data_IF_583564209467
#
_entry.id   IF_583564209467
#
_cell.length_a   1.000
_cell.length_b   1.000
_cell.length_c   1.000
_cell.angle_alpha   90.00
_cell.angle_beta   90.00
_cell.angle_gamma   90.00
#
_symmetry.space_group_name_H-M   'P 1'
#
loop_
_entity.id
_entity.type
_entity.pdbx_description
1 polymer ?
2 polymer ?
3 non-polymer ?
4 non-polymer ?
5 non-polymer ?
6 water ?
#
# COMPACT_ATOMS: atom_id res chain seq x y z
N UNK A 10 14.21 20.02 3.99
CA UNK A 10 12.81 19.91 4.37
C UNK A 10 11.93 20.34 3.20
N UNK A 11 12.42 20.11 1.98
CA UNK A 11 11.72 20.54 0.77
C UNK A 11 10.72 19.52 0.26
N UNK A 12 10.81 18.26 0.70
CA UNK A 12 9.90 17.21 0.25
C UNK A 12 9.54 16.32 1.43
N UNK A 13 8.36 15.72 1.36
CA UNK A 13 7.92 14.73 2.34
C UNK A 13 8.42 13.37 1.87
N UNK A 14 9.66 13.04 2.24
CA UNK A 14 10.31 11.84 1.73
C UNK A 14 9.44 10.60 1.94
N UNK A 15 8.75 10.52 3.07
CA UNK A 15 7.88 9.38 3.32
C UNK A 15 6.74 9.34 2.32
N UNK A 16 6.11 10.49 2.06
CA UNK A 16 5.01 10.54 1.10
C UNK A 16 5.49 10.16 -0.30
N UNK A 17 6.69 10.63 -0.69
CA UNK A 17 7.22 10.28 -2.00
C UNK A 17 7.49 8.78 -2.08
N UNK A 18 8.03 8.21 -1.01
CA UNK A 18 8.28 6.77 -0.98
C UNK A 18 6.95 6.00 -1.00
N UNK A 19 5.96 6.48 -0.25
CA UNK A 19 4.67 5.80 -0.21
C UNK A 19 4.03 5.75 -1.59
N UNK A 20 4.21 6.81 -2.38
CA UNK A 20 3.65 6.84 -3.73
C UNK A 20 4.32 5.79 -4.62
N UNK A 21 5.65 5.75 -4.58
CA UNK A 21 6.39 4.78 -5.40
C UNK A 21 5.99 3.36 -5.04
N UNK A 22 6.09 3.00 -3.77
CA UNK A 22 5.77 1.64 -3.35
C UNK A 22 4.29 1.31 -3.61
N UNK A 23 3.41 2.29 -3.41
CA UNK A 23 1.98 2.03 -3.60
C UNK A 23 1.67 1.68 -5.05
N UNK A 24 2.24 2.42 -6.00
CA UNK A 24 1.99 2.16 -7.41
C UNK A 24 2.64 0.86 -7.85
N UNK A 25 3.90 0.66 -7.48
CA UNK A 25 4.57 -0.60 -7.83
C UNK A 25 3.80 -1.79 -7.30
N UNK A 26 3.32 -1.71 -6.05
CA UNK A 26 2.57 -2.83 -5.48
C UNK A 26 1.21 -2.98 -6.16
N UNK A 27 0.56 -1.86 -6.48
CA UNK A 27 -0.71 -1.93 -7.19
C UNK A 27 -0.55 -2.70 -8.49
N UNK A 28 0.49 -2.39 -9.26
CA UNK A 28 0.71 -3.10 -10.52
C UNK A 28 1.21 -4.52 -10.29
N UNK A 29 1.97 -4.75 -9.23
CA UNK A 29 2.44 -6.09 -8.93
C UNK A 29 1.28 -7.03 -8.64
N UNK A 30 0.30 -6.57 -7.85
CA UNK A 30 -0.85 -7.41 -7.53
C UNK A 30 -1.75 -7.56 -8.76
N UNK A 31 -2.05 -6.46 -9.43
CA UNK A 31 -2.85 -6.53 -10.65
C UNK A 31 -2.22 -7.48 -11.67
N UNK A 32 -0.89 -7.47 -11.77
CA UNK A 32 -0.19 -8.36 -12.69
C UNK A 32 -0.57 -9.83 -12.42
N UNK A 33 -0.61 -10.22 -11.16
CA UNK A 33 -0.80 -11.61 -10.78
C UNK A 33 -2.25 -12.01 -10.60
N UNK A 34 -3.19 -11.10 -10.86
CA UNK A 34 -4.60 -11.45 -10.77
C UNK A 34 -5.00 -12.30 -11.98
N UNK A 35 -5.72 -13.39 -11.72
CA UNK A 35 -6.22 -14.21 -12.79
C UNK A 35 -7.21 -13.40 -13.63
N UNK A 36 -7.55 -13.89 -14.82
CA UNK A 36 -8.59 -13.20 -15.61
C UNK A 36 -9.89 -13.02 -14.84
N UNK A 37 -10.32 -14.07 -14.14
CA UNK A 37 -11.56 -13.97 -13.36
C UNK A 37 -11.45 -12.91 -12.27
N UNK A 38 -10.29 -12.82 -11.62
CA UNK A 38 -10.11 -11.82 -10.57
C UNK A 38 -10.03 -10.42 -11.14
N UNK A 39 -9.51 -10.26 -12.35
CA UNK A 39 -9.53 -8.96 -13.00
C UNK A 39 -10.97 -8.50 -13.24
N UNK A 40 -11.84 -9.41 -13.64
CA UNK A 40 -13.26 -9.08 -13.78
C UNK A 40 -13.84 -8.64 -12.44
N UNK A 41 -13.53 -9.36 -11.37
CA UNK A 41 -14.04 -9.01 -10.05
C UNK A 41 -13.48 -7.66 -9.60
N UNK A 42 -12.23 -7.39 -9.93
CA UNK A 42 -11.63 -6.10 -9.53
C UNK A 42 -12.36 -4.93 -10.20
N UNK A 43 -12.72 -5.08 -11.47
CA UNK A 43 -13.49 -4.04 -12.14
C UNK A 43 -14.90 -3.95 -11.60
N UNK A 44 -15.50 -5.08 -11.22
CA UNK A 44 -16.81 -5.06 -10.60
C UNK A 44 -16.75 -4.37 -9.23
N UNK A 45 -15.69 -4.63 -8.47
CA UNK A 45 -15.54 -3.99 -7.17
C UNK A 45 -15.39 -2.48 -7.32
N UNK A 46 -14.68 -2.04 -8.36
CA UNK A 46 -14.50 -0.60 -8.59
C UNK A 46 -15.84 0.07 -8.85
N UNK A 47 -16.71 -0.59 -9.61
CA UNK A 47 -18.04 -0.04 -9.86
C UNK A 47 -18.88 -0.09 -8.60
N UNK A 48 -18.89 -1.23 -7.91
CA UNK A 48 -19.66 -1.35 -6.68
C UNK A 48 -19.23 -0.29 -5.66
N UNK A 49 -17.92 -0.12 -5.47
CA UNK A 49 -17.43 0.88 -4.54
C UNK A 49 -17.79 2.29 -4.99
N UNK A 50 -17.82 2.52 -6.30
CA UNK A 50 -18.19 3.84 -6.81
C UNK A 50 -19.66 4.16 -6.56
N UNK A 51 -20.52 3.14 -6.60
CA UNK A 51 -21.94 3.36 -6.35
C UNK A 51 -22.19 3.72 -4.89
N UNK A 52 -21.49 3.07 -3.96
CA UNK A 52 -21.70 3.32 -2.54
C UNK A 52 -20.92 4.50 -2.02
N UNK A 53 -20.01 5.06 -2.81
CA UNK A 53 -19.15 6.13 -2.31
C UNK A 53 -19.97 7.32 -1.82
N UNK A 54 -20.83 7.85 -2.69
CA UNK A 54 -21.60 9.04 -2.31
C UNK A 54 -22.44 8.80 -1.06
N UNK A 55 -23.26 7.75 -0.97
CA UNK A 55 -23.95 7.48 0.31
C UNK A 55 -23.01 7.40 1.50
N UNK A 56 -21.84 6.78 1.31
CA UNK A 56 -20.89 6.63 2.41
C UNK A 56 -20.40 7.99 2.89
N UNK A 57 -19.95 8.84 1.97
CA UNK A 57 -19.45 10.16 2.35
C UNK A 57 -20.54 10.99 3.04
N UNK A 58 -21.81 10.76 2.68
CA UNK A 58 -22.89 11.50 3.30
C UNK A 58 -23.05 11.12 4.76
N UNK A 59 -23.02 9.82 5.06
CA UNK A 59 -23.11 9.36 6.45
C UNK A 59 -21.92 9.84 7.27
N UNK A 60 -20.71 9.75 6.70
CA UNK A 60 -19.52 10.19 7.41
C UNK A 60 -19.55 11.70 7.65
N UNK A 61 -19.97 12.47 6.64
CA UNK A 61 -20.07 13.91 6.82
C UNK A 61 -21.14 14.28 7.83
N UNK A 62 -22.24 13.54 7.86
CA UNK A 62 -23.28 13.76 8.86
C UNK A 62 -22.69 13.85 10.26
N UNK A 63 -21.80 12.92 10.59
CA UNK A 63 -21.26 12.78 11.93
C UNK A 63 -19.83 13.31 12.05
N UNK A 64 -19.37 14.11 11.09
CA UNK A 64 -17.99 14.53 11.05
C UNK A 64 -17.44 15.07 12.36
N UNK A 65 -16.17 14.79 12.62
CA UNK A 65 -15.50 15.29 13.83
C UNK A 65 -15.51 16.81 13.86
N UNK A 72 -9.50 9.86 15.42
CA UNK A 72 -8.96 8.57 15.80
C UNK A 72 -8.83 7.64 14.60
N UNK A 73 -7.75 6.85 14.58
CA UNK A 73 -7.63 5.76 13.63
C UNK A 73 -8.46 4.55 14.04
N UNK A 74 -8.85 4.48 15.32
CA UNK A 74 -9.68 3.38 15.78
C UNK A 74 -11.12 3.52 15.28
N UNK A 75 -11.59 4.75 15.08
CA UNK A 75 -12.96 5.00 14.66
C UNK A 75 -13.20 4.28 13.34
N UNK A 76 -12.51 4.63 12.26
CA UNK A 76 -12.71 3.87 11.01
C UNK A 76 -12.46 2.38 11.18
N UNK A 77 -11.46 2.01 11.99
CA UNK A 77 -11.24 0.59 12.27
C UNK A 77 -12.44 -0.02 12.97
N UNK A 78 -13.10 0.75 13.84
CA UNK A 78 -14.30 0.25 14.52
C UNK A 78 -15.45 0.10 13.54
N UNK A 79 -15.57 1.02 12.59
CA UNK A 79 -16.65 0.94 11.60
C UNK A 79 -16.44 -0.26 10.67
N UNK A 80 -15.22 -0.42 10.15
CA UNK A 80 -14.90 -1.59 9.34
C UNK A 80 -15.22 -2.86 10.11
N UNK A 81 -14.90 -2.90 11.40
CA UNK A 81 -15.15 -4.10 12.19
C UNK A 81 -16.65 -4.36 12.35
N UNK A 82 -17.42 -3.30 12.62
CA UNK A 82 -18.87 -3.46 12.71
C UNK A 82 -19.46 -3.94 11.39
N UNK A 83 -18.99 -3.37 10.27
CA UNK A 83 -19.50 -3.79 8.97
C UNK A 83 -19.18 -5.25 8.67
N UNK A 84 -18.07 -5.76 9.20
CA UNK A 84 -17.68 -7.15 8.98
C UNK A 84 -18.15 -8.09 10.08
N UNK A 85 -18.93 -7.59 11.04
CA UNK A 85 -19.44 -8.44 12.11
C UNK A 85 -20.36 -9.51 11.53
N UNK A 86 -20.11 -10.76 11.87
CA UNK A 86 -20.88 -11.88 11.36
C UNK A 86 -22.38 -11.67 11.59
N UNK A 88 -22.56 -10.77 8.08
CA UNK A 88 -22.05 -9.87 7.05
C UNK A 88 -22.55 -10.32 5.67
N UNK A 89 -22.53 -9.40 4.72
CA UNK A 89 -22.93 -9.65 3.34
C UNK A 89 -21.91 -9.05 2.40
N UNK A 90 -22.00 -9.33 1.10
CA UNK A 90 -21.16 -8.62 0.14
C UNK A 90 -21.34 -7.11 0.19
N UNK A 91 -22.57 -6.64 0.37
CA UNK A 91 -22.82 -5.21 0.40
C UNK A 91 -22.06 -4.52 1.51
N UNK A 92 -22.01 -5.15 2.70
CA UNK A 92 -21.30 -4.55 3.82
C UNK A 92 -19.79 -4.66 3.64
N UNK A 93 -19.33 -5.76 3.05
CA UNK A 93 -17.90 -5.90 2.77
C UNK A 93 -17.43 -4.83 1.78
N UNK A 94 -18.21 -4.60 0.73
CA UNK A 94 -17.88 -3.55 -0.24
C UNK A 94 -17.87 -2.19 0.44
N UNK A 95 -18.87 -1.94 1.31
CA UNK A 95 -18.91 -0.67 2.03
C UNK A 95 -17.66 -0.52 2.90
N UNK A 96 -17.23 -1.60 3.55
CA UNK A 96 -16.00 -1.54 4.35
C UNK A 96 -14.79 -1.27 3.47
N UNK A 97 -14.75 -1.88 2.28
CA UNK A 97 -13.62 -1.65 1.38
C UNK A 97 -13.56 -0.19 0.96
N UNK A 98 -14.71 0.39 0.58
CA UNK A 98 -14.72 1.77 0.13
C UNK A 98 -14.40 2.73 1.26
N UNK A 99 -14.81 2.41 2.49
CA UNK A 99 -14.44 3.25 3.63
C UNK A 99 -12.91 3.29 3.78
N UNK A 100 -12.25 2.14 3.67
CA UNK A 100 -10.80 2.12 3.70
C UNK A 100 -10.21 2.94 2.56
N UNK A 101 -10.82 2.85 1.37
CA UNK A 101 -10.32 3.61 0.24
C UNK A 101 -10.48 5.10 0.44
N UNK A 102 -11.52 5.54 1.15
CA UNK A 102 -11.71 6.97 1.37
C UNK A 102 -10.81 7.48 2.49
N UNK A 103 -10.59 6.67 3.52
CA UNK A 103 -9.60 7.03 4.53
C UNK A 103 -8.20 7.10 3.92
N UNK A 104 -7.91 6.22 2.96
CA UNK A 104 -6.63 6.29 2.27
C UNK A 104 -6.42 7.61 1.55
N UNK A 105 -7.50 8.20 1.03
CA UNK A 105 -7.40 9.48 0.35
C UNK A 105 -7.16 10.63 1.32
N UNK A 106 -7.52 10.46 2.60
CA UNK A 106 -7.26 11.47 3.61
C UNK A 106 -5.93 11.25 4.32
N UNK A 107 -5.42 10.03 4.32
CA UNK A 107 -4.20 9.69 5.06
C UNK A 107 -3.03 9.57 4.08
N UNK A 108 -2.57 10.74 3.60
CA UNK A 108 -1.65 10.78 2.48
C UNK A 108 -0.26 11.33 2.80
N UNK A 109 0.06 11.61 4.06
CA UNK A 109 1.44 11.97 4.37
C UNK A 109 1.78 11.71 5.83
N UNK A 110 3.07 11.43 6.06
CA UNK A 110 3.64 11.46 7.41
C UNK A 110 3.07 10.35 8.26
N UNK A 111 2.61 10.71 9.46
CA UNK A 111 2.14 9.75 10.45
C UNK A 111 0.81 9.12 10.08
N UNK A 112 0.12 9.63 9.05
CA UNK A 112 -1.12 9.04 8.59
C UNK A 112 -0.89 7.81 7.72
N UNK A 113 0.33 7.63 7.20
CA UNK A 113 0.63 6.45 6.41
C UNK A 113 0.67 5.19 7.25
N UNK A 114 0.74 5.33 8.58
CA UNK A 114 0.72 4.17 9.46
C UNK A 114 -0.71 3.68 9.67
N UNK A 115 -1.64 4.61 9.91
CA UNK A 115 -3.01 4.24 10.21
C UNK A 115 -3.70 3.58 9.03
N UNK A 116 -3.27 3.89 7.81
CA UNK A 116 -3.93 3.32 6.63
C UNK A 116 -3.64 1.84 6.50
N UNK A 117 -2.36 1.46 6.55
CA UNK A 117 -2.01 0.04 6.42
C UNK A 117 -2.64 -0.77 7.55
N UNK A 118 -2.69 -0.21 8.75
CA UNK A 118 -3.34 -0.92 9.85
C UNK A 118 -4.84 -1.03 9.62
N UNK A 119 -5.46 0.02 9.07
CA UNK A 119 -6.88 -0.05 8.76
C UNK A 119 -7.16 -1.15 7.75
N UNK A 120 -6.31 -1.27 6.72
CA UNK A 120 -6.46 -2.34 5.75
C UNK A 120 -6.28 -3.70 6.42
N UNK A 121 -5.33 -3.79 7.35
CA UNK A 121 -5.14 -5.05 8.07
C UNK A 121 -6.41 -5.48 8.78
N UNK A 122 -7.11 -4.54 9.42
CA UNK A 122 -8.38 -4.87 10.07
C UNK A 122 -9.37 -5.41 9.05
N UNK A 123 -9.45 -4.76 7.89
CA UNK A 123 -10.34 -5.22 6.83
C UNK A 123 -10.07 -6.67 6.47
N UNK A 124 -8.82 -6.98 6.08
CA UNK A 124 -8.49 -8.33 5.63
C UNK A 124 -8.53 -9.32 6.79
N UNK A 125 -8.11 -8.90 7.98
CA UNK A 125 -8.07 -9.81 9.11
C UNK A 125 -9.47 -10.21 9.58
N UNK A 126 -10.44 -9.31 9.47
CA UNK A 126 -11.78 -9.53 9.97
C UNK A 126 -12.72 -10.11 8.92
N UNK A 127 -12.21 -10.44 7.73
CA UNK A 127 -13.08 -10.96 6.69
C UNK A 127 -13.64 -12.32 7.11
N UNK A 128 -14.87 -12.64 6.71
CA UNK A 128 -15.43 -13.95 7.05
C UNK A 128 -14.76 -15.06 6.28
N UNK A 129 -14.86 -16.30 6.74
CA UNK A 129 -14.23 -17.41 5.99
C UNK A 129 -14.77 -17.57 4.58
N UNK A 130 -16.04 -17.26 4.37
CA UNK A 130 -16.70 -17.46 3.09
C UNK A 130 -16.55 -16.27 2.13
N UNK A 131 -15.65 -15.33 2.43
CA UNK A 131 -15.55 -14.12 1.64
C UNK A 131 -15.33 -14.42 0.15
N UNK A 132 -14.48 -15.41 -0.14
CA UNK A 132 -14.09 -15.67 -1.53
C UNK A 132 -15.30 -16.05 -2.38
N UNK A 133 -16.08 -17.04 -1.93
CA UNK A 133 -17.23 -17.49 -2.70
C UNK A 133 -18.39 -16.49 -2.65
N UNK A 134 -18.54 -15.76 -1.55
CA UNK A 134 -19.61 -14.78 -1.44
C UNK A 134 -19.40 -13.63 -2.42
N UNK A 135 -18.21 -13.02 -2.39
CA UNK A 135 -17.94 -11.90 -3.29
C UNK A 135 -17.81 -12.35 -4.74
N UNK A 136 -17.27 -13.55 -4.96
CA UNK A 136 -17.20 -14.06 -6.32
C UNK A 136 -18.56 -14.13 -6.99
N UNK A 137 -19.56 -14.62 -6.27
CA UNK A 137 -20.91 -14.71 -6.83
C UNK A 137 -21.57 -13.33 -6.90
N UNK A 138 -21.26 -12.45 -5.96
CA UNK A 138 -21.90 -11.14 -5.92
C UNK A 138 -21.32 -10.21 -7.00
N UNK A 139 -20.00 -10.10 -7.06
CA UNK A 139 -19.38 -9.23 -8.05
C UNK A 139 -19.69 -9.69 -9.47
N UNK A 140 -19.88 -10.99 -9.68
CA UNK A 140 -20.33 -11.46 -10.98
C UNK A 140 -21.72 -10.92 -11.31
N UNK A 141 -22.61 -10.89 -10.31
CA UNK A 141 -23.91 -10.28 -10.51
C UNK A 141 -23.77 -8.79 -10.82
N UNK A 142 -22.77 -8.12 -10.23
CA UNK A 142 -22.51 -6.73 -10.57
C UNK A 142 -22.14 -6.60 -12.03
N UNK A 143 -21.34 -7.54 -12.54
CA UNK A 143 -20.96 -7.50 -13.96
C UNK A 143 -22.17 -7.65 -14.86
N UNK A 144 -23.14 -8.48 -14.46
CA UNK A 144 -24.36 -8.64 -15.24
C UNK A 144 -25.10 -7.32 -15.38
N UNK A 145 -25.33 -6.63 -14.26
CA UNK A 145 -26.06 -5.38 -14.29
C UNK A 145 -25.33 -4.36 -15.17
N UNK A 146 -24.11 -4.01 -14.79
CA UNK A 146 -23.33 -3.03 -15.53
C UNK A 146 -22.61 -3.68 -16.70
N UNK B 4 -18.07 3.67 22.09
CA UNK B 4 -18.64 4.99 21.84
C UNK B 4 -20.05 4.87 21.28
N UNK B 5 -20.97 5.67 21.83
CA UNK B 5 -22.36 5.61 21.39
C UNK B 5 -22.52 6.15 19.98
N UNK B 6 -21.83 7.25 19.65
CA UNK B 6 -21.95 7.84 18.33
C UNK B 6 -21.42 6.88 17.26
N UNK B 7 -20.26 6.27 17.51
CA UNK B 7 -19.72 5.31 16.56
C UNK B 7 -20.70 4.17 16.30
N UNK B 8 -21.35 3.68 17.36
CA UNK B 8 -22.33 2.61 17.20
C UNK B 8 -23.41 3.00 16.20
N UNK B 9 -24.01 4.17 16.39
CA UNK B 9 -25.08 4.61 15.49
C UNK B 9 -24.54 4.91 14.10
N UNK B 10 -23.30 5.36 13.99
CA UNK B 10 -22.71 5.60 12.67
C UNK B 10 -22.55 4.28 11.91
N UNK B 11 -22.01 3.25 12.58
CA UNK B 11 -21.85 1.96 11.94
C UNK B 11 -23.21 1.34 11.59
N UNK B 12 -24.23 1.60 12.40
CA UNK B 12 -25.57 1.13 12.07
C UNK B 12 -26.07 1.77 10.78
N UNK B 13 -25.69 3.04 10.52
CA UNK B 13 -26.06 3.67 9.27
C UNK B 13 -25.26 3.11 8.10
N UNK B 14 -24.00 2.73 8.33
CA UNK B 14 -23.19 2.13 7.28
C UNK B 14 -23.62 0.70 7.00
N UNK B 15 -23.85 -0.09 8.05
CA UNK B 15 -24.41 -1.42 7.87
C UNK B 15 -25.71 -1.35 7.07
N UNK B 16 -26.48 -0.29 7.26
CA UNK B 16 -27.73 -0.11 6.52
C UNK B 16 -27.45 0.21 5.06
N UNK B 17 -26.44 1.03 4.78
CA UNK B 17 -26.02 1.27 3.41
C UNK B 17 -25.58 -0.03 2.77
N UNK B 18 -24.79 -0.84 3.48
CA UNK B 18 -24.38 -2.12 2.94
C UNK B 18 -25.56 -3.00 2.56
N UNK B 19 -26.59 -3.02 3.41
CA UNK B 19 -27.76 -3.85 3.12
C UNK B 19 -28.48 -3.36 1.87
N UNK B 20 -28.60 -2.04 1.70
CA UNK B 20 -29.21 -1.51 0.48
C UNK B 20 -28.42 -1.92 -0.76
N UNK B 21 -27.10 -2.05 -0.63
CA UNK B 21 -26.29 -2.46 -1.77
C UNK B 21 -26.55 -3.92 -2.13
N UNK B 22 -26.81 -4.76 -1.13
CA UNK B 22 -27.23 -6.13 -1.40
C UNK B 22 -28.60 -6.17 -2.08
N UNK B 23 -29.57 -5.44 -1.52
CA UNK B 23 -30.92 -5.49 -2.04
C UNK B 23 -31.02 -4.89 -3.44
N UNK B 24 -30.16 -3.92 -3.75
CA UNK B 24 -30.20 -3.29 -5.08
C UNK B 24 -29.65 -4.18 -6.17
N UNK B 25 -29.12 -5.36 -5.84
CA UNK B 25 -28.66 -6.31 -6.86
C UNK B 25 -29.78 -7.24 -7.31
N UNK B 26 -30.59 -7.72 -6.37
CA UNK B 26 -31.66 -8.66 -6.69
C UNK B 26 -32.85 -7.93 -7.33
N UNK C 10 -12.23 -20.46 -11.71
CA UNK C 10 -12.82 -20.91 -10.45
C UNK C 10 -13.23 -19.71 -9.60
N UNK C 11 -13.07 -19.85 -8.29
CA UNK C 11 -13.35 -18.75 -7.38
C UNK C 11 -12.21 -17.73 -7.43
N UNK C 12 -12.44 -16.58 -6.81
CA UNK C 12 -11.48 -15.50 -6.76
C UNK C 12 -10.85 -15.45 -5.37
N UNK C 13 -9.67 -14.85 -5.31
CA UNK C 13 -9.02 -14.54 -4.04
C UNK C 13 -9.49 -13.15 -3.64
N UNK C 14 -10.55 -13.09 -2.83
CA UNK C 14 -11.14 -11.82 -2.46
C UNK C 14 -10.11 -10.85 -1.91
N UNK C 15 -9.26 -11.32 -0.98
CA UNK C 15 -8.29 -10.43 -0.36
C UNK C 15 -7.31 -9.86 -1.38
N UNK C 16 -6.99 -10.60 -2.43
CA UNK C 16 -6.11 -10.08 -3.46
C UNK C 16 -6.82 -9.06 -4.33
N UNK C 17 -8.10 -9.26 -4.61
CA UNK C 17 -8.87 -8.29 -5.37
C UNK C 17 -8.96 -6.97 -4.60
N UNK C 18 -9.27 -7.05 -3.30
CA UNK C 18 -9.35 -5.84 -2.48
C UNK C 18 -8.01 -5.13 -2.41
N UNK C 19 -6.94 -5.89 -2.17
CA UNK C 19 -5.61 -5.27 -2.06
C UNK C 19 -5.25 -4.54 -3.34
N UNK C 20 -5.54 -5.14 -4.51
CA UNK C 20 -5.25 -4.47 -5.76
C UNK C 20 -6.04 -3.17 -5.89
N UNK C 21 -7.31 -3.19 -5.47
CA UNK C 21 -8.14 -1.99 -5.56
C UNK C 21 -7.63 -0.91 -4.62
N UNK C 22 -7.45 -1.25 -3.34
CA UNK C 22 -7.00 -0.26 -2.36
C UNK C 22 -5.64 0.29 -2.70
N UNK C 23 -4.72 -0.58 -3.13
CA UNK C 23 -3.36 -0.13 -3.44
C UNK C 23 -3.37 0.92 -4.54
N UNK C 24 -4.12 0.67 -5.62
CA UNK C 24 -4.18 1.63 -6.72
C UNK C 24 -4.88 2.92 -6.30
N UNK C 25 -6.05 2.79 -5.66
CA UNK C 25 -6.77 3.98 -5.18
C UNK C 25 -5.88 4.81 -4.27
N UNK C 26 -5.10 4.14 -3.41
CA UNK C 26 -4.21 4.88 -2.52
C UNK C 26 -3.05 5.51 -3.29
N UNK C 27 -2.46 4.76 -4.22
CA UNK C 27 -1.38 5.31 -5.04
C UNK C 27 -1.83 6.56 -5.77
N UNK C 28 -3.03 6.51 -6.38
CA UNK C 28 -3.56 7.69 -7.05
C UNK C 28 -3.78 8.83 -6.06
N UNK C 29 -4.28 8.52 -4.86
CA UNK C 29 -4.52 9.55 -3.87
C UNK C 29 -3.22 10.27 -3.49
N UNK C 30 -2.19 9.51 -3.11
CA UNK C 30 -0.94 10.11 -2.68
C UNK C 30 -0.34 10.95 -3.82
N UNK C 31 -0.27 10.36 -5.02
CA UNK C 31 0.26 11.09 -6.16
C UNK C 31 -0.47 12.41 -6.37
N UNK C 32 -1.79 12.40 -6.22
CA UNK C 32 -2.56 13.63 -6.40
C UNK C 32 -2.12 14.71 -5.42
N UNK C 33 -1.89 14.33 -4.16
CA UNK C 33 -1.57 15.29 -3.11
C UNK C 33 -0.10 15.67 -3.07
N UNK C 34 0.75 15.06 -3.91
CA UNK C 34 2.17 15.40 -3.91
C UNK C 34 2.36 16.81 -4.47
N UNK C 35 3.15 17.61 -3.77
CA UNK C 35 3.51 18.92 -4.27
C UNK C 35 4.33 18.76 -5.54
N UNK C 36 4.43 19.82 -6.36
CA UNK C 36 5.19 19.68 -7.62
C UNK C 36 6.62 19.23 -7.40
N UNK C 37 7.32 19.85 -6.44
CA UNK C 37 8.70 19.44 -6.16
C UNK C 37 8.77 17.99 -5.70
N UNK C 38 7.72 17.50 -5.05
CA UNK C 38 7.68 16.09 -4.64
C UNK C 38 7.41 15.17 -5.81
N UNK C 39 6.72 15.65 -6.85
CA UNK C 39 6.44 14.81 -8.01
C UNK C 39 7.68 14.65 -8.89
N UNK C 40 8.53 15.69 -8.96
CA UNK C 40 9.80 15.54 -9.66
C UNK C 40 10.69 14.53 -8.96
N UNK C 41 10.65 14.50 -7.63
CA UNK C 41 11.47 13.53 -6.89
C UNK C 41 10.98 12.11 -7.13
N UNK C 42 9.66 11.92 -7.20
CA UNK C 42 9.12 10.59 -7.47
C UNK C 42 9.69 10.01 -8.76
N UNK C 43 9.74 10.82 -9.82
CA UNK C 43 10.36 10.39 -11.07
C UNK C 43 11.83 10.05 -10.84
N UNK C 44 12.56 10.93 -10.14
CA UNK C 44 13.96 10.65 -9.84
C UNK C 44 14.11 9.37 -9.04
N UNK C 45 13.19 9.13 -8.08
CA UNK C 45 13.21 7.88 -7.33
C UNK C 45 12.95 6.70 -8.25
N UNK C 46 12.09 6.89 -9.27
CA UNK C 46 11.79 5.82 -10.21
C UNK C 46 13.05 5.34 -10.92
N UNK C 47 13.74 6.26 -11.59
CA UNK C 47 14.94 5.90 -12.34
C UNK C 47 16.02 5.37 -11.41
N UNK C 48 16.24 6.03 -10.27
CA UNK C 48 17.28 5.59 -9.36
C UNK C 48 16.98 4.21 -8.78
N UNK C 49 15.69 3.85 -8.68
CA UNK C 49 15.33 2.52 -8.24
C UNK C 49 15.62 1.47 -9.29
N UNK C 50 15.61 1.85 -10.57
CA UNK C 50 15.89 0.89 -11.63
C UNK C 50 17.36 0.52 -11.67
N UNK C 51 18.25 1.51 -11.45
CA UNK C 51 19.68 1.23 -11.52
C UNK C 51 20.12 0.27 -10.42
N UNK C 52 19.48 0.34 -9.25
CA UNK C 52 19.84 -0.54 -8.14
C UNK C 52 19.13 -1.89 -8.19
N UNK C 53 18.13 -2.04 -9.06
CA UNK C 53 17.32 -3.25 -9.07
C UNK C 53 18.16 -4.48 -9.32
N UNK C 54 18.80 -4.55 -10.50
CA UNK C 54 19.56 -5.74 -10.86
C UNK C 54 20.70 -6.02 -9.89
N UNK C 55 21.56 -5.06 -9.54
CA UNK C 55 22.57 -5.35 -8.52
C UNK C 55 21.97 -5.84 -7.21
N UNK C 56 20.80 -5.31 -6.84
CA UNK C 56 20.14 -5.76 -5.63
C UNK C 56 19.65 -7.19 -5.76
N UNK C 57 18.94 -7.50 -6.85
CA UNK C 57 18.35 -8.83 -7.01
C UNK C 57 19.43 -9.91 -7.03
N UNK C 58 20.49 -9.70 -7.81
CA UNK C 58 21.52 -10.73 -7.91
C UNK C 58 22.35 -10.84 -6.64
N UNK C 59 22.37 -9.80 -5.80
CA UNK C 59 22.98 -9.93 -4.48
C UNK C 59 22.08 -10.73 -3.55
N UNK C 60 20.76 -10.57 -3.68
CA UNK C 60 19.83 -11.44 -2.97
C UNK C 60 19.96 -12.87 -3.46
N UNK C 61 20.14 -13.05 -4.78
CA UNK C 61 20.40 -14.37 -5.33
C UNK C 61 21.80 -14.88 -4.99
N UNK C 62 22.74 -13.96 -4.73
CA UNK C 62 24.09 -14.37 -4.32
C UNK C 62 24.05 -15.21 -3.05
N UNK C 63 23.15 -14.90 -2.14
CA UNK C 63 22.89 -15.73 -0.97
C UNK C 63 21.45 -16.26 -1.06
N UNK C 64 20.99 -16.90 0.01
CA UNK C 64 19.61 -17.34 0.08
C UNK C 64 19.20 -18.30 -1.01
N UNK C 65 18.45 -17.80 -2.00
CA UNK C 65 17.90 -18.65 -3.05
C UNK C 65 18.46 -18.29 -4.42
N UNK C 72 9.61 -14.79 6.74
CA UNK C 72 9.46 -14.00 5.52
C UNK C 72 9.92 -12.57 5.73
N UNK C 73 9.06 -11.76 6.34
CA UNK C 73 9.37 -10.35 6.55
C UNK C 73 10.63 -10.14 7.37
N UNK C 74 11.08 -11.17 8.09
CA UNK C 74 12.21 -11.00 9.02
C UNK C 74 13.48 -10.60 8.28
N UNK C 75 13.85 -11.34 7.24
CA UNK C 75 15.13 -11.11 6.56
C UNK C 75 15.09 -9.77 5.84
N UNK C 76 14.18 -9.54 4.89
CA UNK C 76 14.11 -8.21 4.26
C UNK C 76 14.02 -7.07 5.26
N UNK C 77 13.19 -7.21 6.31
CA UNK C 77 13.12 -6.19 7.34
C UNK C 77 14.50 -5.98 7.98
N UNK C 78 15.23 -7.07 8.21
CA UNK C 78 16.58 -6.95 8.76
C UNK C 78 17.52 -6.24 7.81
N UNK C 79 17.28 -6.36 6.50
CA UNK C 79 18.12 -5.66 5.53
C UNK C 79 17.77 -4.18 5.48
N UNK C 80 16.47 -3.86 5.42
CA UNK C 80 16.05 -2.47 5.48
C UNK C 80 16.60 -1.81 6.73
N UNK C 81 16.51 -2.49 7.87
CA UNK C 81 17.04 -1.94 9.12
C UNK C 81 18.55 -1.71 9.00
N UNK C 82 19.27 -2.66 8.42
CA UNK C 82 20.71 -2.50 8.26
C UNK C 82 21.06 -1.36 7.31
N UNK C 83 20.22 -1.14 6.29
CA UNK C 83 20.49 -0.08 5.32
C UNK C 83 20.17 1.30 5.87
N UNK C 84 19.24 1.39 6.83
CA UNK C 84 18.86 2.67 7.41
C UNK C 84 19.59 2.98 8.70
N UNK C 85 20.47 2.09 9.16
CA UNK C 85 21.25 2.36 10.36
C UNK C 85 22.12 3.60 10.16
N UNK C 86 22.02 4.53 11.09
CA UNK C 86 22.79 5.77 11.02
C UNK C 86 24.29 5.48 10.96
N UNK C 88 22.98 6.74 7.72
CA UNK C 88 22.68 6.17 6.42
C UNK C 88 22.95 7.19 5.32
N UNK C 89 22.39 6.97 4.14
CA UNK C 89 22.65 7.84 3.01
C UNK C 89 21.48 7.73 2.04
N UNK C 90 21.29 8.72 1.17
CA UNK C 90 20.27 8.58 0.11
C UNK C 90 20.40 7.28 -0.67
N UNK C 91 21.61 6.93 -1.11
CA UNK C 91 21.79 5.69 -1.85
C UNK C 91 21.32 4.48 -1.08
N UNK C 92 21.60 4.44 0.22
CA UNK C 92 21.15 3.32 1.04
C UNK C 92 19.64 3.36 1.24
N UNK C 93 19.08 4.55 1.47
CA UNK C 93 17.64 4.67 1.62
C UNK C 93 16.91 4.26 0.35
N UNK C 94 17.43 4.66 -0.82
CA UNK C 94 16.81 4.26 -2.08
C UNK C 94 16.96 2.76 -2.28
N UNK C 95 18.11 2.19 -1.92
CA UNK C 95 18.27 0.74 -2.00
C UNK C 95 17.23 0.04 -1.12
N UNK C 96 16.95 0.60 0.05
CA UNK C 96 15.92 0.04 0.91
C UNK C 96 14.54 0.12 0.28
N UNK C 97 14.23 1.27 -0.34
CA UNK C 97 12.94 1.41 -1.01
C UNK C 97 12.78 0.33 -2.08
N UNK C 98 13.79 0.17 -2.94
CA UNK C 98 13.67 -0.81 -4.02
C UNK C 98 13.56 -2.23 -3.47
N UNK C 99 14.25 -2.51 -2.36
CA UNK C 99 14.11 -3.82 -1.72
C UNK C 99 12.66 -4.08 -1.34
N UNK C 100 12.01 -3.10 -0.72
CA UNK C 100 10.59 -3.24 -0.39
C UNK C 100 9.76 -3.47 -1.64
N UNK C 101 10.02 -2.70 -2.70
CA UNK C 101 9.26 -2.86 -3.94
C UNK C 101 9.44 -4.26 -4.52
N UNK C 102 10.68 -4.77 -4.51
CA UNK C 102 10.91 -6.10 -5.06
C UNK C 102 10.23 -7.18 -4.24
N UNK C 103 10.23 -7.02 -2.91
CA UNK C 103 9.49 -7.96 -2.07
C UNK C 103 7.99 -7.85 -2.29
N UNK C 104 7.49 -6.65 -2.59
CA UNK C 104 6.10 -6.51 -2.96
C UNK C 104 5.75 -7.26 -4.22
N UNK C 105 6.71 -7.36 -5.15
CA UNK C 105 6.44 -8.04 -6.42
C UNK C 105 6.07 -9.50 -6.20
N UNK C 106 6.75 -10.18 -5.28
CA UNK C 106 6.50 -11.60 -5.02
C UNK C 106 5.60 -11.82 -3.81
N UNK C 107 5.17 -10.76 -3.13
CA UNK C 107 4.26 -10.86 -1.99
C UNK C 107 2.89 -10.32 -2.40
N UNK C 108 2.16 -11.10 -3.19
CA UNK C 108 0.90 -10.64 -3.76
C UNK C 108 -0.31 -11.45 -3.31
N UNK C 109 -0.13 -12.42 -2.40
CA UNK C 109 -1.20 -13.33 -2.02
C UNK C 109 -1.25 -13.53 -0.51
N UNK C 110 -2.42 -13.30 0.08
CA UNK C 110 -2.72 -13.81 1.41
C UNK C 110 -1.74 -13.29 2.46
N UNK C 111 -1.20 -14.23 3.24
CA UNK C 111 -0.31 -13.86 4.35
C UNK C 111 0.90 -13.08 3.85
N UNK C 112 1.30 -13.26 2.59
CA UNK C 112 2.37 -12.45 2.03
C UNK C 112 1.99 -10.97 2.04
N UNK C 113 0.72 -10.67 1.80
CA UNK C 113 0.24 -9.29 1.90
C UNK C 113 0.68 -8.67 3.23
N UNK C 114 0.54 -9.42 4.33
CA UNK C 114 0.91 -8.91 5.64
C UNK C 114 2.40 -8.63 5.69
N UNK C 115 3.22 -9.56 5.21
CA UNK C 115 4.66 -9.37 5.25
C UNK C 115 5.08 -8.09 4.55
N UNK C 116 4.33 -7.66 3.54
CA UNK C 116 4.66 -6.42 2.84
C UNK C 116 4.32 -5.19 3.68
N UNK C 117 3.18 -5.23 4.37
CA UNK C 117 2.82 -4.10 5.22
C UNK C 117 3.80 -3.94 6.37
N UNK C 118 4.23 -5.07 6.95
CA UNK C 118 5.21 -5.00 8.04
C UNK C 118 6.56 -4.52 7.52
N UNK C 119 6.94 -4.91 6.31
CA UNK C 119 8.21 -4.47 5.75
C UNK C 119 8.20 -2.97 5.48
N UNK C 120 7.15 -2.48 4.82
CA UNK C 120 7.06 -1.04 4.53
C UNK C 120 7.02 -0.23 5.82
N UNK C 121 6.47 -0.81 6.89
CA UNK C 121 6.46 -0.10 8.17
C UNK C 121 7.87 0.10 8.71
N UNK C 122 8.71 -0.93 8.61
CA UNK C 122 10.10 -0.80 9.05
C UNK C 122 10.77 0.33 8.29
N UNK C 123 10.56 0.39 6.97
CA UNK C 123 11.17 1.43 6.15
C UNK C 123 10.79 2.81 6.65
N UNK C 124 9.49 3.14 6.62
CA UNK C 124 9.05 4.48 6.96
C UNK C 124 9.30 4.81 8.43
N UNK C 125 9.20 3.82 9.31
CA UNK C 125 9.40 4.08 10.74
C UNK C 125 10.86 4.36 11.06
N UNK C 126 11.79 3.83 10.27
CA UNK C 126 13.20 3.95 10.55
C UNK C 126 13.90 5.03 9.72
N UNK C 127 13.16 5.77 8.90
CA UNK C 127 13.78 6.86 8.17
C UNK C 127 14.35 7.89 9.15
N UNK C 128 15.52 8.45 8.89
CA UNK C 128 16.07 9.45 9.79
C UNK C 128 15.37 10.78 9.62
N UNK C 129 15.39 11.65 10.64
CA UNK C 129 14.77 12.97 10.48
C UNK C 129 15.38 13.78 9.37
N UNK C 130 16.60 13.44 8.94
CA UNK C 130 17.29 14.16 7.88
C UNK C 130 16.80 13.79 6.49
N UNK C 131 15.98 12.74 6.36
CA UNK C 131 15.62 12.23 5.04
C UNK C 131 14.91 13.30 4.21
N UNK C 132 14.04 14.09 4.83
CA UNK C 132 13.30 15.10 4.09
C UNK C 132 14.24 16.04 3.34
N UNK C 133 15.30 16.51 4.00
CA UNK C 133 16.22 17.45 3.37
C UNK C 133 17.28 16.75 2.53
N UNK C 134 17.83 15.64 3.03
CA UNK C 134 18.89 14.96 2.29
C UNK C 134 18.37 14.39 0.97
N UNK C 135 17.25 13.67 1.01
CA UNK C 135 16.68 13.13 -0.22
C UNK C 135 16.13 14.24 -1.11
N UNK C 136 15.70 15.35 -0.52
CA UNK C 136 15.26 16.47 -1.35
C UNK C 136 16.36 16.99 -2.24
N UNK C 137 17.57 17.15 -1.69
CA UNK C 137 18.70 17.62 -2.48
C UNK C 137 19.29 16.52 -3.34
N UNK C 138 19.25 15.27 -2.88
CA UNK C 138 19.83 14.17 -3.65
C UNK C 138 18.95 13.81 -4.84
N UNK C 139 17.68 13.49 -4.59
CA UNK C 139 16.77 13.17 -5.68
C UNK C 139 16.67 14.30 -6.69
N UNK C 140 16.75 15.56 -6.23
CA UNK C 140 16.74 16.67 -7.16
C UNK C 140 18.02 16.71 -7.98
N UNK C 141 19.16 16.45 -7.36
CA UNK C 141 20.42 16.41 -8.10
C UNK C 141 20.39 15.31 -9.16
N UNK C 142 19.82 14.15 -8.82
CA UNK C 142 19.71 13.06 -9.80
C UNK C 142 18.84 13.51 -10.96
N UNK C 143 17.78 14.27 -10.69
CA UNK C 143 16.89 14.71 -11.76
C UNK C 143 17.62 15.62 -12.74
N UNK C 144 18.52 16.47 -12.25
CA UNK C 144 19.27 17.34 -13.14
C UNK C 144 20.29 16.54 -13.94
N UNK C 145 20.99 15.59 -13.32
CA UNK C 145 21.92 14.74 -14.04
C UNK C 145 21.19 13.99 -15.15
N UNK C 146 20.09 13.32 -14.79
CA UNK C 146 19.29 12.57 -15.76
C UNK C 146 18.21 13.50 -16.31
N UNK C 147 18.63 14.39 -17.21
CA UNK C 147 17.72 15.33 -17.82
C UNK C 147 18.01 15.55 -19.30
N UNK D 3 22.29 -18.35 7.45
CA UNK D 3 21.86 -18.11 8.81
C UNK D 3 21.79 -16.61 9.11
N UNK D 4 21.76 -16.26 10.39
CA UNK D 4 21.73 -14.85 10.76
C UNK D 4 23.01 -14.13 10.36
N UNK D 5 24.14 -14.83 10.39
CA UNK D 5 25.39 -14.23 9.94
C UNK D 5 25.41 -14.08 8.42
N UNK D 6 24.70 -14.95 7.70
CA UNK D 6 24.55 -14.76 6.26
C UNK D 6 23.79 -13.47 5.96
N UNK D 7 22.76 -13.17 6.76
CA UNK D 7 22.07 -11.89 6.62
C UNK D 7 22.99 -10.72 6.97
N UNK D 8 23.91 -10.91 7.92
CA UNK D 8 24.88 -9.89 8.23
C UNK D 8 25.76 -9.59 7.02
N UNK D 9 26.22 -10.64 6.32
CA UNK D 9 27.04 -10.44 5.13
C UNK D 9 26.25 -9.79 4.01
N UNK D 10 25.03 -10.28 3.78
CA UNK D 10 24.22 -9.73 2.69
C UNK D 10 23.89 -8.27 2.93
N UNK D 11 23.67 -7.88 4.20
CA UNK D 11 23.37 -6.49 4.50
C UNK D 11 24.54 -5.58 4.13
N UNK D 12 25.77 -6.02 4.41
CA UNK D 12 26.94 -5.24 4.04
C UNK D 12 27.05 -5.10 2.52
N UNK D 13 26.66 -6.14 1.78
CA UNK D 13 26.73 -6.07 0.32
C UNK D 13 25.73 -5.05 -0.22
N UNK D 14 24.51 -5.04 0.32
CA UNK D 14 23.53 -4.04 -0.11
C UNK D 14 23.95 -2.65 0.31
N UNK D 15 24.66 -2.52 1.42
CA UNK D 15 25.17 -1.21 1.84
C UNK D 15 26.20 -0.69 0.84
N UNK D 16 27.12 -1.55 0.41
CA UNK D 16 28.08 -1.15 -0.62
C UNK D 16 27.37 -0.70 -1.88
N UNK D 17 26.37 -1.46 -2.32
CA UNK D 17 25.53 -1.02 -3.44
C UNK D 17 24.93 0.34 -3.13
N UNK D 18 24.43 0.52 -1.90
CA UNK D 18 23.86 1.80 -1.53
C UNK D 18 24.89 2.92 -1.55
N UNK D 19 26.06 2.66 -0.97
CA UNK D 19 27.12 3.66 -0.97
C UNK D 19 27.54 4.03 -2.40
N UNK D 20 27.49 3.07 -3.32
CA UNK D 20 27.83 3.34 -4.71
C UNK D 20 26.73 4.12 -5.40
N UNK D 21 25.47 3.72 -5.20
CA UNK D 21 24.35 4.44 -5.79
C UNK D 21 24.34 5.90 -5.37
N UNK D 22 24.80 6.19 -4.15
CA UNK D 22 24.76 7.56 -3.65
C UNK D 22 25.61 8.48 -4.51
N UNK D 23 26.83 8.04 -4.85
CA UNK D 23 27.73 8.86 -5.66
C UNK D 23 27.48 8.69 -7.15
N UNK D 24 27.05 7.50 -7.57
CA UNK D 24 26.93 7.21 -9.01
C UNK D 24 25.89 8.10 -9.66
N UNK D 25 24.77 8.35 -8.97
CA UNK D 25 23.64 9.05 -9.58
C UNK D 25 23.82 10.56 -9.63
N UNK D 26 24.84 11.11 -8.97
CA UNK D 26 25.13 12.53 -9.01
C UNK D 26 26.36 12.84 -9.85
N UNK D 27 26.91 11.85 -10.53
CA UNK D 27 28.18 11.97 -11.23
C UNK D 27 27.93 12.16 -12.73
N UNK D 28 29.01 12.42 -13.47
CA UNK D 28 29.00 12.46 -14.93
C UNK D 28 28.38 13.75 -15.45
X LIG E 1 0.13 -0.30 -0.45
X LIG E 1 -0.89 0.43 0.24
X LIG E 1 1.45 0.44 -0.36
X LIG E 1 1.86 0.54 1.01
X LIG E 1 0.22 -1.30 -0.01
X LIG E 1 -0.16 -0.42 -1.50
X LIG E 1 -1.73 -0.04 0.19
X LIG E 1 2.21 -0.09 -0.93
X LIG E 1 1.35 1.44 -0.78
X LIG E 1 2.70 1.01 1.07
X LIG F 1 5.42 -5.23 -11.49
X LIG F 1 6.62 -5.98 -11.23
X LIG F 1 5.50 -3.88 -10.80
X LIG F 1 5.70 -4.05 -9.40
X LIG F 1 5.29 -5.09 -12.56
X LIG F 1 4.55 -5.78 -11.11
X LIG F 1 6.56 -6.84 -11.67
X LIG F 1 4.57 -3.33 -10.98
X LIG F 1 6.33 -3.30 -11.22
X LIG F 1 5.75 -3.19 -8.97
X LIG G 1 -17.67 -5.68 -15.50
X LIG G 1 -17.65 -4.33 -15.09
X LIG G 1 -16.39 -6.37 -15.03
X LIG G 1 -16.64 -7.11 -13.85
X LIG G 1 -15.85 -7.29 -16.11
X LIG G 1 -15.17 -6.52 -17.08
X LIG G 1 -18.54 -6.18 -15.07
X LIG G 1 -17.74 -5.74 -16.58
X LIG G 1 -18.43 -3.87 -15.44
X LIG G 1 -15.65 -5.60 -14.82
X LIG G 1 -17.28 -7.82 -14.04
X LIG G 1 -15.17 -8.01 -15.69
X LIG G 1 -16.67 -7.83 -16.58
X LIG G 1 -14.66 -7.11 -17.67
X LIG H 1 -13.51 10.30 -4.22
X LIG H 1 -13.83 11.36 -3.34
X LIG H 1 -12.40 10.72 -5.16
X LIG H 1 -11.43 11.47 -4.46
X LIG H 1 -11.76 9.50 -5.79
X LIG H 1 -10.55 9.86 -6.43
X LIG H 1 -13.20 9.43 -3.64
X LIG H 1 -14.40 10.03 -4.79
X LIG H 1 -14.59 11.10 -2.78
X LIG H 1 -12.83 11.34 -5.96
X LIG H 1 -11.03 10.90 -3.76
X LIG H 1 -11.55 8.75 -5.03
X LIG H 1 -12.44 9.05 -6.52
X LIG H 1 -10.03 9.06 -6.63
X LIG I 1 -11.27 13.14 10.05
X LIG I 1 -10.45 13.03 8.89
X LIG I 1 -12.33 14.21 9.83
X LIG I 1 -13.13 13.87 8.71
X LIG I 1 -11.76 12.18 10.26
X LIG I 1 -10.66 13.40 10.92
X LIG I 1 -9.78 12.35 9.03
X LIG I 1 -12.94 14.31 10.73
X LIG I 1 -11.84 15.18 9.66
X LIG I 1 -13.80 14.55 8.57
X LIG J 1 -2.69 -4.10 1.00
X LIG J 1 -1.36 -4.59 1.19
X LIG J 1 -2.65 -2.68 0.45
X LIG J 1 -1.83 -2.64 -0.72
X LIG J 1 -3.22 -4.75 0.30
X LIG J 1 -3.24 -4.12 1.94
X LIG J 1 -1.38 -5.49 1.54
X LIG J 1 -3.66 -2.35 0.21
X LIG J 1 -2.25 -2.01 1.21
X LIG J 1 -1.80 -1.73 -1.06
X LIG K 1 -20.37 -13.43 8.40
X LIG L 1 -1.57 0.97 13.94
X LIG M 1 -10.61 -15.04 3.45
X LIG N 1 -15.99 -16.27 -6.98
X LIG O 1 -9.95 -0.54 -10.65
X LIG P 1 -14.38 3.16 -7.08
X LIG Q 1 -9.29 2.78 21.87
X LIG R 1 -24.66 -12.34 10.62
X LIG S 1 12.72 24.81 2.90
X LIG T 1 9.45 23.55 3.09
X LIG U 1 -9.82 15.04 14.28
X LIG V 1 4.91 8.02 13.36
X LIG W 1 -8.87 11.35 11.93
X LIG X 1 -23.39 -9.08 16.46
X LIG Y 1 -2.09 -11.06 -7.43
X LIG Z 1 1.35 -15.01 -7.75
X LIG AA 1 -13.76 4.07 18.63
X LIG BA 1 11.52 23.17 7.30
X LIG CA 1 -15.75 10.66 12.74
X LIG DA 1 -25.15 -7.59 12.74
X LIG EA 1 -28.43 -1.92 10.34
X LIG FA 1 -26.79 2.48 -1.65
X LIG GA 1 4.10 13.77 -14.11
X LIG GA 1 3.87 12.36 -14.22
X LIG GA 1 3.76 14.45 -15.44
X LIG GA 1 4.60 13.93 -16.48
X LIG GA 1 3.47 14.18 -13.32
X LIG GA 1 5.14 13.96 -13.85
X LIG GA 1 4.09 11.93 -13.38
X LIG GA 1 2.71 14.27 -15.69
X LIG GA 1 3.91 15.53 -15.34
X LIG GA 1 4.38 14.36 -17.31
X LIG HA 1 -7.02 -24.19 -7.08
X LIG HA 1 -5.95 -24.87 -7.75
X LIG HA 1 -6.95 -22.70 -7.39
X LIG HA 1 -8.09 -22.04 -6.81
X LIG HA 1 -7.98 -24.59 -7.39
X LIG HA 1 -6.92 -24.34 -6.00
X LIG HA 1 -6.00 -25.81 -7.56
X LIG HA 1 -6.04 -22.27 -6.98
X LIG HA 1 -6.96 -22.54 -8.47
X LIG HA 1 -8.05 -21.10 -7.01
X LIG IA 1 3.05 23.58 -2.83
X LIG IA 1 3.32 24.55 -1.82
X LIG IA 1 1.55 23.28 -2.85
X LIG IA 1 1.26 22.35 -3.90
X LIG IA 1 3.36 23.96 -3.80
X LIG IA 1 3.59 22.66 -2.62
X LIG IA 1 4.27 24.75 -1.81
X LIG IA 1 1.24 22.87 -1.88
X LIG IA 1 0.99 24.20 -3.02
X LIG IA 1 0.31 22.16 -3.91
X LIG JA 1 26.28 2.74 8.85
X LIG KA 1 10.59 1.98 15.83
X LIG LA 1 9.09 5.57 16.22
X LIG MA 1 0.31 15.66 -8.05
X LIG NA 1 25.50 7.21 9.94
X LIG OA 1 -1.17 -17.62 3.48
X LIG PA 1 9.32 -3.38 -9.08
X LIG QA 1 -10.66 -22.36 -7.05
X LIG RA 1 -6.36 11.20 -7.57
X LIG SA 1 16.11 -0.04 12.04
X LIG TA 1 12.75 -14.49 5.49
X LIG UA 1 27.58 5.49 5.48
X LIG VA 1 -14.26 -24.86 -9.48
X LIG WA 1 13.67 19.18 -10.14
X LIG XA 1 5.54 -13.17 11.13
X LIG YA 1 19.70 -17.29 8.22
X LIG ZA 1 28.86 -11.76 2.22
X LIG AB 1 29.29 -5.72 -3.06
X LIG BB 1 25.17 9.63 -14.31
#
# INVERSE_FOLDING_TARGET
>A
GPLGSMANRDDIDASAVMAAYLAREYAEAVEEQLTPRERDALEALRVSGEEVRSPLLQELSNAGEHRANPENSHIPAALVSALLEAPTSPGRMVTAVELCAQMGRLWTRGRQLVDFMRLVYVLLDRLPPTADEDLGAWLQAVARVHGT
>B
VPQDASTKKLSECLKRIGDELDSNMELQ
>C
GPLGSMANRDDIDASAVMAAYLAREYAEAVEEQLTPRERDALEALRVSGEEVRSPLLQELSNAGEHRANPENSHIPAALVSALLEAPTSPGRMVTAVELCAQMGRLWTRGRQLVDFMRLVYVLLDRLPPTADEDLGAWLQAVARVHGT
>D
VPQDASTKKLSECLKRIGDELDSNMELQ
>E hetero
1 EDO C1 O1 C2 O2 H11 H12 HO1 H21 H22 HO2
>F hetero
1 EDO C1 O1 C2 O2 H11 H12 HO1 H21 H22 HO2
>G hetero
1 GOL C1 O1 C2 O2 C3 O3 H11 H12 HO1 H2 HO2 H31 H32 HO3
>H hetero
1 GOL C1 O1 C2 O2 C3 O3 H11 H12 HO1 H2 HO2 H31 H32 HO3
>I hetero
1 EDO C1 O1 C2 O2 H11 H12 HO1 H21 H22 HO2
>J hetero
1 EDO C1 O1 C2 O2 H11 H12 HO1 H21 H22 HO2
>K hetero
1 MG MG
>L hetero
1 MG MG
>M hetero
1 MG MG
>N hetero
1 MG MG
>O hetero
1 MG MG
>P hetero
1 MG MG
>Q hetero
1 MG MG
>R hetero
1 MG MG
>S hetero
1 MG MG
>T hetero
1 MG MG
>U hetero
1 MG MG
>V hetero
1 MG MG
>W hetero
1 MG MG
>X hetero
1 MG MG
>Y hetero
1 MG MG
>Z hetero
1 MG MG
>AA hetero
1 MG MG
>BA hetero
1 MG MG
>CA hetero
1 MG MG
>DA hetero
1 MG MG
>EA hetero
1 MG MG
>FA hetero
1 MG MG
>GA hetero
1 EDO C1 O1 C2 O2 H11 H12 HO1 H21 H22 HO2
>HA hetero
1 EDO C1 O1 C2 O2 H11 H12 HO1 H21 H22 HO2
>IA hetero
1 EDO C1 O1 C2 O2 H11 H12 HO1 H21 H22 HO2
>JA hetero
1 MG MG
>KA hetero
1 MG MG
>LA hetero
1 MG MG
>MA hetero
1 MG MG
>NA hetero
1 MG MG
>OA hetero
1 MG MG
>PA hetero
1 MG MG
>QA hetero
1 MG MG
>RA hetero
1 MG MG
>SA hetero
1 MG MG
>TA hetero
1 MG MG
>UA hetero
1 MG MG
>VA hetero
1 MG MG
>WA hetero
1 MG MG
>XA hetero
1 MG MG
>YA hetero
1 MG MG
>ZA hetero
1 MG MG
>AB hetero
1 MG MG
>BB hetero
1 MG MG
#
